data_IF_380359338579
#
_entry.id   IF_380359338579
#
_cell.length_a   1.000
_cell.length_b   1.000
_cell.length_c   1.000
_cell.angle_alpha   90.00
_cell.angle_beta   90.00
_cell.angle_gamma   90.00
#
_symmetry.space_group_name_H-M   'P 1'
#
loop_
_entity.id
_entity.type
_entity.pdbx_description
1 polymer ?
#
# COMPACT_ATOMS: atom_id res chain seq x y z
N UNK A 1 -59.25 37.87 -12.75
CA UNK A 1 -59.14 37.70 -14.45
C UNK A 1 -57.63 37.51 -14.49
N UNK A 2 -56.80 36.70 -14.86
CA UNK A 2 -56.83 35.22 -14.87
C UNK A 2 -55.12 34.26 -14.17
N UNK A 3 -55.78 33.59 -12.88
CA UNK A 3 -54.96 33.14 -12.40
C UNK A 3 -54.50 31.83 -13.36
N UNK A 4 -55.05 31.79 -15.12
CA UNK A 4 -54.98 30.59 -15.42
C UNK A 4 -53.34 30.45 -16.33
N UNK A 5 -52.76 31.81 -16.42
CA UNK A 5 -51.25 31.74 -16.58
C UNK A 5 -50.19 31.21 -15.88
N UNK A 6 -50.45 31.08 -14.20
CA UNK A 6 -48.96 30.79 -13.66
C UNK A 6 -49.22 29.29 -13.62
N UNK A 7 -50.45 28.49 -13.37
CA UNK A 7 -50.66 26.97 -13.78
C UNK A 7 -49.96 26.66 -15.30
N UNK A 8 -50.07 27.23 -15.99
CA UNK A 8 -49.23 26.79 -17.29
C UNK A 8 -47.79 26.71 -17.14
N UNK A 9 -47.64 27.80 -16.46
CA UNK A 9 -45.92 27.64 -16.42
C UNK A 9 -45.20 26.86 -15.90
N UNK A 10 -46.10 26.41 -14.25
CA UNK A 10 -45.53 25.42 -13.41
C UNK A 10 -45.55 24.08 -14.30
N UNK A 11 -46.20 23.42 -14.85
CA UNK A 11 -46.15 22.48 -16.16
C UNK A 11 -45.00 22.50 -16.92
N UNK A 12 -45.05 23.54 -17.48
CA UNK A 12 -43.74 22.98 -18.01
C UNK A 12 -42.11 22.78 -18.13
N UNK A 13 -42.55 23.20 -16.52
CA UNK A 13 -40.46 22.43 -15.81
C UNK A 13 -40.93 21.40 -15.53
N UNK A 14 -41.87 20.47 -15.35
CA UNK A 14 -41.80 18.42 -14.51
C UNK A 14 -41.73 17.90 -15.57
N UNK A 15 -41.71 18.36 -16.97
CA UNK A 15 -41.42 16.99 -17.82
C UNK A 15 -40.24 16.73 -18.37
N UNK A 16 -39.20 17.65 -17.74
CA UNK A 16 -37.72 17.11 -17.98
C UNK A 16 -36.96 16.47 -17.03
N UNK A 17 -37.51 15.96 -16.22
CA UNK A 17 -37.10 15.09 -15.26
C UNK A 17 -37.14 13.09 -15.06
N UNK A 18 -37.85 13.16 -16.25
CA UNK A 18 -38.04 11.72 -16.82
C UNK A 18 -37.20 11.24 -18.19
N UNK A 19 -36.27 11.73 -18.39
CA UNK A 19 -35.17 11.12 -19.30
C UNK A 19 -34.13 10.59 -18.57
N UNK A 20 -34.09 8.84 -18.74
CA UNK A 20 -33.11 8.30 -18.14
C UNK A 20 -31.65 9.08 -18.56
N UNK A 21 -30.72 9.41 -17.67
CA UNK A 21 -29.42 10.34 -18.51
C UNK A 21 -28.45 9.34 -18.14
N UNK A 22 -29.17 7.89 -19.51
CA UNK A 22 -28.27 6.84 -19.57
C UNK A 22 -27.03 7.70 -20.71
N UNK A 23 -25.89 7.27 -20.12
CA UNK A 23 -25.13 7.64 -21.06
C UNK A 23 -24.42 9.28 -20.70
N UNK A 24 -23.87 9.65 -19.91
CA UNK A 24 -22.48 9.49 -19.60
C UNK A 24 -22.17 8.68 -17.88
N UNK A 25 -21.98 7.65 -18.16
CA UNK A 25 -20.90 7.04 -17.43
C UNK A 25 -19.97 7.13 -18.23
N UNK A 26 -18.68 7.58 -17.50
CA UNK A 26 -17.60 7.81 -17.83
C UNK A 26 -17.34 6.91 -18.79
N UNK A 27 -16.25 7.21 -19.31
CA UNK A 27 -15.33 6.59 -20.47
C UNK A 27 -14.44 6.50 -19.51
N UNK A 28 -14.10 6.12 -18.26
CA UNK A 28 -12.93 5.83 -17.81
C UNK A 28 -12.30 4.83 -18.39
N UNK A 29 -11.13 5.49 -18.66
CA UNK A 29 -10.26 4.90 -19.35
C UNK A 29 -9.64 3.76 -19.00
N UNK A 30 -9.91 2.85 -18.84
CA UNK A 30 -9.02 1.53 -18.19
C UNK A 30 -7.48 1.72 -18.56
N UNK A 31 -7.15 2.49 -17.87
CA UNK A 31 -5.71 2.20 -17.81
C UNK A 31 -5.58 0.92 -16.94
N UNK A 32 -4.77 -0.20 -17.92
CA UNK A 32 -4.97 -1.30 -17.44
C UNK A 32 -3.98 -1.41 -15.98
N UNK A 33 -4.78 -1.62 -14.46
CA UNK A 33 -3.96 -1.29 -13.77
C UNK A 33 -3.24 -2.34 -13.62
N UNK A 34 -2.27 -2.81 -13.88
CA UNK A 34 -1.39 -4.06 -13.33
C UNK A 34 -1.44 -3.91 -12.10
N UNK A 35 -1.46 -5.16 -11.61
CA UNK A 35 -0.58 -6.06 -10.26
C UNK A 35 0.89 -5.33 -10.41
N UNK A 36 1.20 -5.32 -9.11
CA UNK A 36 2.53 -5.22 -9.15
C UNK A 36 3.23 -6.20 -9.49
N UNK A 37 2.93 -7.49 -8.74
CA UNK A 37 3.65 -8.77 -9.63
C UNK A 37 3.83 -8.83 -11.39
N UNK A 38 2.78 -7.69 -12.19
CA UNK A 38 2.86 -7.79 -13.73
C UNK A 38 3.68 -6.58 -13.57
N UNK A 39 3.98 -5.52 -13.53
CA UNK A 39 4.32 -4.36 -13.20
C UNK A 39 5.93 -4.89 -13.25
N UNK A 40 6.57 -5.43 -12.23
CA UNK A 40 7.34 -6.22 -11.78
C UNK A 40 8.01 -7.17 -12.85
N UNK A 41 7.54 -7.63 -13.72
CA UNK A 41 7.91 -8.75 -15.03
C UNK A 41 7.91 -7.90 -16.14
N UNK A 42 7.52 -6.88 -16.33
CA UNK A 42 7.66 -6.08 -17.31
C UNK A 42 9.00 -5.33 -17.52
N UNK A 43 9.97 -4.99 -16.54
CA UNK A 43 10.52 -4.30 -16.24
C UNK A 43 11.90 -5.35 -15.92
N UNK A 44 12.90 -5.51 -17.23
CA UNK A 44 14.16 -6.50 -17.22
C UNK A 44 14.76 -6.73 -15.58
N UNK A 45 14.68 -7.59 -15.16
CA UNK A 45 15.73 -7.74 -13.78
C UNK A 45 14.87 -7.20 -12.83
N UNK A 46 14.16 -6.32 -12.27
CA UNK A 46 13.57 -5.23 -11.59
C UNK A 46 12.82 -6.34 -10.61
N UNK A 47 12.01 -7.55 -10.65
CA UNK A 47 11.27 -8.35 -9.94
C UNK A 47 12.60 -9.11 -8.62
N UNK A 48 13.73 -9.22 -9.78
CA UNK A 48 15.15 -10.18 -8.88
C UNK A 48 15.89 -9.34 -8.14
N UNK A 49 15.84 -7.95 -8.14
CA UNK A 49 16.12 -6.97 -7.43
C UNK A 49 15.52 -6.37 -6.11
N UNK A 50 14.46 -6.13 -6.32
CA UNK A 50 12.99 -6.34 -5.32
C UNK A 50 12.98 -7.78 -4.52
N UNK A 51 12.86 -8.74 -5.03
CA UNK A 51 13.42 -9.61 -4.10
C UNK A 51 14.55 -10.00 -3.37
N UNK A 52 15.27 -9.72 -4.27
CA UNK A 52 16.60 -9.63 -3.19
C UNK A 52 16.67 -8.69 -1.89
N UNK A 53 16.31 -7.54 -2.22
CA UNK A 53 15.96 -6.22 -1.10
C UNK A 53 14.81 -6.84 0.02
N UNK A 54 13.71 -7.72 -1.02
CA UNK A 54 13.05 -7.94 0.78
C UNK A 54 13.27 -9.08 0.99
N UNK A 55 14.43 -10.18 0.59
CA UNK A 55 15.28 -11.03 1.55
C UNK A 55 16.06 -10.13 2.33
N UNK A 56 16.46 -9.45 2.55
CA UNK A 56 16.68 -8.69 3.90
C UNK A 56 16.47 -7.49 4.19
N UNK A 57 15.67 -7.25 3.88
CA UNK A 57 14.30 -6.93 4.68
C UNK A 57 14.20 -8.17 5.68
N UNK A 58 13.46 -9.13 5.54
CA UNK A 58 13.02 -10.66 5.92
C UNK A 58 14.50 -10.84 7.37
N UNK A 59 15.72 -11.15 6.81
CA UNK A 59 16.46 -10.73 7.73
C UNK A 59 17.34 -9.75 8.18
N UNK A 60 16.77 -8.77 8.47
CA UNK A 60 16.32 -7.36 9.56
C UNK A 60 15.16 -8.04 10.27
N UNK A 61 14.41 -7.93 10.19
CA UNK A 61 12.87 -8.17 10.82
C UNK A 61 13.23 -9.36 11.75
N UNK A 62 13.95 -10.27 11.22
CA UNK A 62 14.61 -11.71 12.11
C UNK A 62 15.41 -11.17 13.20
N UNK A 63 16.38 -10.26 12.87
CA UNK A 63 17.20 -10.05 14.25
C UNK A 63 16.30 -8.98 15.31
N UNK A 64 15.64 -8.04 14.70
CA UNK A 64 14.44 -7.35 15.37
C UNK A 64 13.84 -8.43 16.62
N UNK A 65 12.87 -8.84 15.72
CA UNK A 65 13.05 -9.80 16.69
C UNK A 65 13.50 -10.65 17.75
N UNK A 66 14.54 -10.73 17.96
CA UNK A 66 15.76 -11.90 18.57
C UNK A 66 16.31 -10.65 19.49
N UNK A 67 15.79 -9.46 19.14
CA UNK A 67 16.87 -7.68 19.86
C UNK A 67 15.85 -7.72 20.91
N UNK A 68 14.35 -7.85 20.25
CA UNK A 68 13.43 -7.43 21.70
C UNK A 68 13.20 -7.75 22.58
N UNK A 69 13.32 -9.28 22.97
CA UNK A 69 13.86 -10.23 24.50
C UNK A 69 14.41 -10.19 24.97
N UNK A 70 15.67 -9.27 24.50
CA UNK A 70 17.25 -8.86 25.44
C UNK A 70 17.30 -7.46 25.38
N UNK A 71 16.27 -7.01 25.11
CA UNK A 71 16.22 -5.28 25.29
C UNK A 71 17.45 -4.62 24.31
N UNK A 72 18.26 -5.30 23.41
CA UNK A 72 19.10 -4.81 22.17
C UNK A 72 18.61 -3.64 21.07
N UNK A 73 17.89 -2.55 21.96
CA UNK A 73 17.68 -1.48 21.32
C UNK A 73 18.37 -1.07 19.97
N UNK A 74 19.72 -0.33 20.58
CA UNK A 74 20.41 -0.04 19.32
C UNK A 74 20.57 -1.11 18.44
N UNK A 75 20.47 -1.99 18.14
CA UNK A 75 20.00 -3.30 17.36
C UNK A 75 19.27 -2.93 16.43
N UNK A 76 17.90 -2.77 17.08
CA UNK A 76 16.48 -2.48 16.86
C UNK A 76 16.35 -1.53 15.71
N UNK A 77 17.01 0.01 16.28
CA UNK A 77 16.94 0.71 15.64
C UNK A 77 18.27 0.92 14.84
N UNK A 78 19.03 0.29 14.57
CA UNK A 78 20.21 -0.52 13.08
C UNK A 78 19.22 -0.72 11.93
N UNK A 79 18.74 -1.91 12.62
CA UNK A 79 18.23 -2.61 11.68
C UNK A 79 16.60 -2.36 11.12
N UNK A 80 16.14 -1.24 12.22
CA UNK A 80 14.82 -0.57 10.97
C UNK A 80 15.13 0.07 9.73
N UNK A 81 16.12 0.96 10.59
CA UNK A 81 16.67 1.61 9.61
C UNK A 81 17.02 1.72 8.43
N UNK A 82 17.67 0.13 8.50
CA UNK A 82 18.52 -1.19 7.10
C UNK A 82 16.93 -0.96 6.24
N UNK A 83 15.68 -1.34 7.01
CA UNK A 83 14.43 -1.81 6.17
C UNK A 83 13.80 -0.58 5.53
N UNK A 84 13.70 0.56 6.20
CA UNK A 84 13.26 2.35 5.93
C UNK A 84 13.72 2.67 4.58
N UNK A 85 15.48 2.59 5.12
CA UNK A 85 15.95 3.74 3.97
C UNK A 85 16.93 2.61 2.63
N UNK A 86 17.75 1.34 3.47
CA UNK A 86 18.46 0.70 2.31
C UNK A 86 18.05 -0.59 1.75
N UNK A 87 16.89 -1.21 1.97
CA UNK A 87 15.81 -2.27 1.74
C UNK A 87 14.50 -1.95 1.29
N UNK A 88 14.34 -0.74 0.93
CA UNK A 88 13.04 -0.24 0.18
C UNK A 88 13.17 -0.83 -1.03
N UNK A 89 11.65 -1.19 -1.21
CA UNK A 89 11.53 -1.18 -2.96
C UNK A 89 12.36 0.02 -3.79
N UNK A 90 12.05 0.85 -3.99
CA UNK A 90 12.73 2.26 -4.18
C UNK A 90 14.21 2.09 -4.44
N UNK A 91 14.46 1.90 -3.19
CA UNK A 91 16.27 1.53 -2.56
C UNK A 91 16.55 0.54 -3.60
N UNK A 92 15.84 -0.62 -4.84
CA UNK A 92 16.38 -1.51 -5.36
C UNK A 92 16.31 -0.65 -6.89
N UNK A 93 16.09 0.29 -7.89
CA UNK A 93 15.97 0.75 -8.61
C UNK A 93 16.63 2.02 -8.95
N UNK A 94 17.04 1.86 -10.61
CA UNK A 94 17.46 3.69 -10.81
C UNK A 94 16.60 4.06 -11.07
N UNK A 95 16.99 5.54 -11.36
CA UNK A 95 15.94 6.69 -11.68
C UNK A 95 14.69 6.38 -12.69
N UNK A 96 15.77 5.64 -14.34
CA UNK A 96 14.80 5.19 -15.21
C UNK A 96 13.75 3.81 -14.64
N UNK A 97 14.56 3.29 -13.93
CA UNK A 97 13.12 2.09 -13.37
C UNK A 97 12.18 2.60 -12.42
N UNK A 98 12.46 3.64 -11.74
CA UNK A 98 12.09 4.15 -10.79
C UNK A 98 10.67 4.96 -11.74
N UNK A 99 10.67 5.79 -12.18
CA UNK A 99 9.91 6.65 -13.48
C UNK A 99 9.53 5.64 -14.05
N UNK A 100 9.48 4.47 -14.71
CA UNK A 100 8.53 3.61 -15.27
C UNK A 100 7.76 2.60 -14.19
N UNK A 101 7.99 2.32 -12.79
CA UNK A 101 7.53 1.59 -11.82
C UNK A 101 6.37 2.49 -11.36
N UNK A 102 6.49 3.93 -11.21
CA UNK A 102 5.93 4.74 -10.47
C UNK A 102 4.52 5.12 -11.48
N UNK A 103 4.62 5.27 -12.69
CA UNK A 103 3.90 5.26 -13.41
C UNK A 103 2.77 3.74 -13.44
N UNK A 104 2.89 2.53 -12.88
CA UNK A 104 2.44 1.38 -13.37
C UNK A 104 2.10 0.74 -12.02
N UNK A 105 1.94 1.75 -10.89
CA UNK A 105 1.45 1.03 -9.75
C UNK A 105 0.41 1.99 -9.20
N UNK A 106 -0.26 1.07 -8.39
CA UNK A 106 -1.55 1.86 -8.17
C UNK A 106 -2.04 2.76 -6.75
N UNK A 107 -1.94 4.05 -6.52
CA UNK A 107 -2.39 4.17 -5.25
C UNK A 107 -2.77 3.62 -3.99
N UNK A 108 -3.72 2.25 -3.89
CA UNK A 108 -3.21 1.64 -3.01
C UNK A 108 -2.10 0.43 -2.68
N UNK A 109 -1.38 0.76 -3.61
CA UNK A 109 0.28 0.06 -3.45
C UNK A 109 0.83 1.25 -2.68
N UNK A 110 0.87 2.12 -3.33
CA UNK A 110 2.01 3.21 -2.69
C UNK A 110 0.81 3.61 -1.35
N UNK A 111 -0.36 3.34 -0.87
CA UNK A 111 -0.57 3.71 1.00
C UNK A 111 0.32 2.16 1.43
N UNK A 112 0.27 1.29 0.82
CA UNK A 112 0.41 0.35 1.54
C UNK A 112 1.99 0.45 1.79
N UNK A 113 2.79 1.05 1.26
CA UNK A 113 4.24 0.86 1.06
C UNK A 113 4.67 2.73 2.24
N UNK A 114 3.83 3.18 2.47
CA UNK A 114 4.08 4.14 3.25
C UNK A 114 3.66 3.57 4.53
N UNK A 115 2.65 2.73 4.65
CA UNK A 115 2.21 2.55 5.96
C UNK A 115 3.52 1.57 6.98
N UNK A 116 3.96 0.95 5.95
CA UNK A 116 5.52 0.62 6.58
C UNK A 116 6.39 1.26 6.97
N UNK A 117 6.65 2.15 5.97
CA UNK A 117 8.04 3.45 6.25
C UNK A 117 7.21 3.98 7.45
N UNK A 118 5.88 4.44 7.69
CA UNK A 118 5.35 4.62 9.23
C UNK A 118 5.39 4.27 10.30
N UNK A 119 5.35 2.89 10.04
CA UNK A 119 5.22 2.30 11.48
C UNK A 119 7.34 1.85 11.67
N UNK A 120 7.71 1.71 10.93
CA UNK A 120 9.11 1.54 10.77
C UNK A 120 10.01 2.64 11.57
N UNK A 121 9.63 4.29 11.35
CA UNK A 121 9.61 5.58 12.09
C UNK A 121 9.10 5.16 13.12
N UNK A 122 7.99 4.70 13.35
CA UNK A 122 7.16 4.99 14.71
C UNK A 122 8.20 3.99 15.88
N UNK A 123 8.31 2.52 15.03
CA UNK A 123 9.36 1.63 15.81
C UNK A 123 10.83 2.19 16.23
N UNK A 124 11.18 2.83 15.44
CA UNK A 124 12.27 3.33 15.71
C UNK A 124 12.85 4.32 16.75
N UNK A 125 11.74 5.83 16.67
CA UNK A 125 11.26 6.36 17.68
C UNK A 125 11.61 5.73 19.16
N UNK A 126 10.83 4.54 19.12
CA UNK A 126 9.76 4.19 20.62
C UNK A 126 11.25 3.17 20.84
N UNK A 127 11.83 2.42 20.12
CA UNK A 127 13.47 2.09 20.81
C UNK A 127 14.42 2.65 21.23
N UNK A 128 14.49 4.05 20.16
CA UNK A 128 15.33 5.02 20.99
C UNK A 128 15.03 5.69 22.35
N UNK A 129 13.37 5.51 22.85
CA UNK A 129 13.18 5.79 24.24
C UNK A 129 13.11 4.52 25.58
N UNK A 130 13.81 3.24 24.46
CA UNK A 130 13.84 2.22 25.62
C UNK A 130 12.49 1.84 26.03
N UNK A 131 11.33 1.83 25.40
CA UNK A 131 10.16 1.53 25.73
C UNK A 131 9.88 0.06 25.75
N UNK A 132 9.77 -0.76 26.09
CA UNK A 132 9.78 -2.35 25.75
C UNK A 132 8.19 -2.28 25.13
N UNK A 133 7.26 -2.06 25.70
CA UNK A 133 5.53 -2.28 25.62
C UNK A 133 5.57 -1.60 23.79
N UNK A 134 6.06 -0.14 24.18
CA UNK A 134 5.64 0.57 22.92
C UNK A 134 6.36 -0.20 22.14
N UNK A 135 7.43 -0.20 21.85
CA UNK A 135 8.53 -1.33 20.97
C UNK A 135 7.85 -2.27 20.47
N UNK A 136 6.97 -3.29 21.22
CA UNK A 136 6.71 -4.72 21.09
C UNK A 136 5.71 -4.68 20.23
N UNK A 137 4.80 -3.17 20.43
CA UNK A 137 3.55 -2.95 19.70
C UNK A 137 3.74 -2.64 18.21
N UNK A 138 4.79 -1.70 18.24
CA UNK A 138 4.98 -0.88 17.33
C UNK A 138 5.87 -1.99 16.26
N UNK A 139 6.42 -2.68 16.66
CA UNK A 139 7.07 -4.21 15.98
C UNK A 139 5.71 -5.12 15.42
N UNK A 140 4.75 -5.03 16.27
CA UNK A 140 3.79 -5.78 15.73
C UNK A 140 3.10 -5.04 14.09
N UNK A 141 2.88 -4.07 14.42
CA UNK A 141 2.64 -3.22 13.51
C UNK A 141 3.31 -2.95 12.20
N UNK A 142 4.59 -2.91 12.28
CA UNK A 142 5.45 -3.35 11.11
C UNK A 142 5.30 -4.52 10.44
N UNK A 143 4.99 -5.54 11.12
CA UNK A 143 4.47 -6.84 10.64
C UNK A 143 3.30 -6.72 9.81
N UNK A 144 2.37 -6.37 10.63
CA UNK A 144 0.98 -6.31 9.97
C UNK A 144 1.22 -5.57 8.46
N UNK A 145 2.03 -4.78 8.53
CA UNK A 145 2.14 -4.17 7.24
C UNK A 145 2.72 -4.56 6.24
N UNK A 146 4.05 -5.18 6.85
CA UNK A 146 4.33 -6.50 5.63
C UNK A 146 2.79 -7.74 5.18
N UNK A 147 2.09 -7.86 6.20
CA UNK A 147 1.28 -8.81 5.68
C UNK A 147 0.04 -8.29 4.99
N UNK A 148 -0.05 -7.01 5.13
CA UNK A 148 -0.88 -6.50 4.48
C UNK A 148 -0.58 -6.26 2.67
N UNK A 149 0.07 -5.82 2.86
CA UNK A 149 0.99 -5.19 1.29
C UNK A 149 0.94 -7.12 0.74
N UNK A 150 1.84 -7.90 1.26
CA UNK A 150 1.73 -9.41 0.68
C UNK A 150 -0.05 -9.97 0.47
N UNK A 151 -0.96 -9.87 1.43
CA UNK A 151 -2.24 -9.93 0.94
C UNK A 151 -2.38 -9.66 -0.05
N UNK A 152 -1.95 -8.23 -0.14
CA UNK A 152 -2.87 -7.82 -1.56
C UNK A 152 -2.46 -7.76 -2.93
N UNK A 153 -0.79 -7.61 -3.05
CA UNK A 153 -0.10 -7.31 -4.41
C UNK A 153 1.03 -8.18 -4.32
N UNK A 154 0.88 -9.14 -3.64
CA UNK A 154 2.03 -10.20 -3.73
C UNK A 154 1.93 -11.84 -3.73
N UNK A 155 0.49 -11.75 -3.91
CA UNK A 155 -0.63 -13.60 -3.76
C UNK A 155 0.39 -14.31 -4.68
N UNK A 156 0.63 -14.26 -5.77
CA UNK A 156 1.34 -15.16 -6.41
C UNK A 156 2.45 -15.56 -5.62
N UNK A 157 3.43 -14.76 -5.03
CA UNK A 157 4.65 -15.10 -4.00
C UNK A 157 4.31 -15.75 -3.05
N UNK A 158 3.13 -15.83 -2.10
CA UNK A 158 2.44 -15.80 -1.09
C UNK A 158 1.06 -16.39 -0.84
N UNK A 159 0.70 -17.68 -1.66
CA UNK A 159 -0.37 -18.31 -1.68
C UNK A 159 -0.90 -18.69 -0.69
N UNK A 160 -0.27 -18.83 0.39
CA UNK A 160 -0.86 -19.02 1.73
C UNK A 160 -1.30 -18.26 2.09
N UNK A 161 -1.52 -16.64 2.32
CA UNK A 161 -1.57 -15.47 2.42
C UNK A 161 -3.15 -15.43 1.51
N UNK A 162 -3.15 -15.55 0.42
CA UNK A 162 -4.60 -15.98 -0.16
C UNK A 162 -5.45 -16.82 -0.32
N UNK A 163 -5.24 -17.67 0.50
CA UNK A 163 -5.67 -18.65 0.96
C UNK A 163 -7.18 -18.41 2.09
N UNK A 164 -6.96 -17.49 2.98
CA UNK A 164 -7.87 -17.28 3.98
C UNK A 164 -8.65 -15.60 4.51
N UNK A 165 -10.10 -16.19 3.89
CA UNK A 165 -11.01 -15.02 4.38
C UNK A 165 -11.90 -15.90 5.34
N UNK A 166 -11.73 -16.66 6.12
CA UNK A 166 -12.76 -17.97 6.28
C UNK A 166 -12.11 -18.95 7.69
N UNK A 167 -10.89 -18.63 8.09
CA UNK A 167 -10.43 -19.47 9.33
C UNK A 167 -9.97 -18.97 10.60
N UNK A 168 -10.13 -17.53 10.79
CA UNK A 168 -10.57 -17.02 12.20
C UNK A 168 -11.51 -16.67 12.88
#
# INVERSE_FOLDING_TARGET
MKIRNIMLLVSLLFTCFLLPSNRIIAQEDEAFELMPDEVFMKITGLAEKIRANMGKCEESLAKIALAIPRGEYDVIVEEIEKIDEKFSIEAAMTVDEYDQYSSMITPEFIFADQNLHMYAGSLKDVAKENHLEDTLFQFGLVLQSCVDCHYEFAKKRFPSLARSKTDF
#
